data_IF_734051736439
#
_entry.id   IF_734051736439
#
_cell.length_a   1.000
_cell.length_b   1.000
_cell.length_c   1.000
_cell.angle_alpha   90.00
_cell.angle_beta   90.00
_cell.angle_gamma   90.00
#
_symmetry.space_group_name_H-M   'P 1'
#
loop_
_entity.id
_entity.type
_entity.pdbx_description
1 polymer ?
#
# COMPACT_ATOMS: atom_id res chain seq x y z
N UNK A 1 -1.13 -11.27 -3.59
CA UNK A 1 -2.18 -9.79 -4.22
C UNK A 1 -2.21 -9.70 -5.57
N UNK A 2 -1.20 -9.69 -6.55
CA UNK A 2 -1.65 -9.87 -7.94
C UNK A 2 -2.36 -10.84 -8.65
N UNK A 3 -1.56 -12.31 -8.15
CA UNK A 3 -2.23 -13.76 -8.39
C UNK A 3 -3.87 -13.66 -8.02
N UNK A 4 -4.10 -13.74 -6.91
CA UNK A 4 -5.54 -13.46 -6.37
C UNK A 4 -6.70 -12.67 -6.84
N UNK A 5 -6.22 -11.33 -6.91
CA UNK A 5 -6.62 -10.67 -7.34
C UNK A 5 -7.04 -10.44 -8.87
N UNK A 6 -6.05 -11.17 -9.87
CA UNK A 6 -6.05 -12.03 -11.06
C UNK A 6 -7.06 -12.46 -11.76
N UNK A 7 -6.81 -13.98 -10.93
CA UNK A 7 -7.54 -15.39 -11.00
C UNK A 7 -9.28 -14.79 -10.29
N UNK A 8 -9.28 -14.18 -9.51
CA UNK A 8 -10.95 -13.51 -9.28
C UNK A 8 -11.56 -13.25 -10.18
N UNK A 9 -11.15 -12.82 -11.60
CA UNK A 9 -11.44 -12.29 -12.34
C UNK A 9 -11.01 -13.15 -13.92
N UNK A 10 -10.73 -14.56 -13.69
CA UNK A 10 -9.96 -15.83 -14.97
C UNK A 10 -9.07 -15.02 -15.55
N UNK A 11 -8.00 -14.16 -14.78
CA UNK A 11 -6.53 -13.33 -15.78
C UNK A 11 -5.49 -14.32 -15.03
N UNK A 12 -4.93 -14.78 -15.90
CA UNK A 12 -3.37 -15.03 -15.14
C UNK A 12 -2.16 -13.77 -15.55
N UNK A 13 -2.10 -13.48 -14.41
CA UNK A 13 -0.64 -12.76 -14.14
C UNK A 13 0.78 -13.18 -14.02
N UNK A 14 1.47 -12.78 -15.31
CA UNK A 14 2.91 -13.26 -15.39
C UNK A 14 4.04 -12.10 -14.61
N UNK A 15 5.04 -12.72 -13.95
CA UNK A 15 5.84 -12.16 -13.03
C UNK A 15 7.63 -11.86 -13.71
N UNK A 16 7.57 -12.00 -15.02
CA UNK A 16 9.00 -12.48 -15.63
C UNK A 16 10.15 -11.41 -14.47
N UNK A 17 9.98 -10.74 -13.73
CA UNK A 17 11.38 -10.10 -12.83
C UNK A 17 11.18 -11.44 -11.57
N UNK A 18 10.38 -12.29 -11.33
CA UNK A 18 10.58 -13.58 -10.79
C UNK A 18 10.98 -15.00 -11.08
N UNK A 19 10.92 -15.06 -12.55
CA UNK A 19 11.66 -16.36 -13.40
C UNK A 19 12.86 -16.59 -12.38
N UNK A 20 12.99 -17.80 -12.33
CA UNK A 20 14.38 -18.87 -11.52
C UNK A 20 15.84 -18.40 -12.23
N UNK A 21 15.38 -18.30 -13.44
CA UNK A 21 17.02 -18.08 -14.44
C UNK A 21 17.39 -16.77 -14.32
N UNK A 22 16.37 -15.57 -14.32
CA UNK A 22 16.73 -14.46 -14.15
C UNK A 22 17.02 -14.05 -13.05
N UNK A 23 16.42 -14.53 -12.11
CA UNK A 23 16.74 -14.65 -10.40
C UNK A 23 17.95 -14.65 -9.81
N UNK A 24 18.68 -16.13 -10.68
CA UNK A 24 19.81 -16.66 -10.63
C UNK A 24 20.98 -16.31 -11.03
N UNK A 25 20.93 -15.41 -12.46
CA UNK A 25 21.58 -14.67 -13.08
C UNK A 25 21.86 -13.47 -11.99
N UNK A 26 20.96 -12.83 -11.51
CA UNK A 26 20.80 -11.50 -10.74
C UNK A 26 21.61 -11.56 -9.55
N UNK A 27 21.50 -12.81 -8.99
CA UNK A 27 21.99 -13.12 -7.53
C UNK A 27 23.70 -13.22 -7.94
N UNK A 28 24.01 -14.09 -9.12
CA UNK A 28 25.66 -13.68 -9.71
C UNK A 28 26.38 -12.25 -10.04
N UNK A 29 25.01 -11.38 -10.24
CA UNK A 29 25.84 -9.85 -10.37
C UNK A 29 26.47 -9.31 -9.24
N UNK A 30 27.21 -8.80 -9.08
CA UNK A 30 28.13 -7.93 -8.31
C UNK A 30 27.11 -7.00 -7.63
N UNK A 31 27.01 -6.61 -6.50
CA UNK A 31 25.91 -5.65 -5.87
C UNK A 31 26.40 -4.01 -6.17
N UNK A 32 27.76 -4.00 -6.29
CA UNK A 32 27.96 -2.44 -6.72
C UNK A 32 27.48 -2.39 -7.63
N UNK A 33 26.54 -3.07 -8.88
CA UNK A 33 26.06 -2.56 -10.03
C UNK A 33 24.62 -2.97 -10.32
N UNK A 34 23.93 -3.73 -8.98
CA UNK A 34 22.47 -3.58 -8.37
C UNK A 34 22.63 -2.55 -8.00
N UNK A 35 23.33 -1.99 -6.96
CA UNK A 35 23.19 -0.69 -5.94
C UNK A 35 23.37 0.46 -6.57
N UNK A 36 24.34 0.55 -7.84
CA UNK A 36 24.37 2.39 -8.45
C UNK A 36 23.18 2.88 -8.70
N UNK A 37 23.28 4.61 -8.88
CA UNK A 37 22.37 5.00 -9.43
C UNK A 37 21.30 5.50 -8.42
N UNK A 38 21.24 4.56 -6.97
CA UNK A 38 20.11 5.15 -6.10
C UNK A 38 19.52 3.98 -6.10
N UNK A 39 20.34 2.41 -6.78
CA UNK A 39 19.24 1.04 -6.48
C UNK A 39 18.95 0.96 -8.36
N UNK A 40 18.85 -0.18 -8.21
CA UNK A 40 18.64 -0.72 -10.29
C UNK A 40 19.62 -0.46 -11.23
N UNK A 41 20.68 -0.37 -10.54
CA UNK A 41 21.75 0.59 -11.91
C UNK A 41 22.07 -0.21 -13.02
N UNK A 42 22.01 -1.82 -13.27
CA UNK A 42 22.36 -1.82 -14.10
C UNK A 42 21.14 -2.52 -15.19
N UNK A 43 19.81 -2.38 -14.56
CA UNK A 43 18.51 -2.16 -14.79
C UNK A 43 18.14 -1.07 -15.98
N UNK A 44 18.59 -0.15 -14.83
CA UNK A 44 18.69 0.86 -15.61
C UNK A 44 19.27 1.66 -16.97
N UNK A 45 20.37 1.12 -16.77
CA UNK A 45 21.45 1.44 -18.14
C UNK A 45 20.66 0.30 -19.57
N UNK A 46 20.60 -0.56 -19.33
CA UNK A 46 19.95 -1.76 -19.70
C UNK A 46 18.47 -1.04 -20.38
N UNK A 47 17.92 -0.13 -19.40
CA UNK A 47 16.69 0.43 -19.90
C UNK A 47 16.52 1.39 -20.95
N UNK A 48 17.64 2.30 -20.33
CA UNK A 48 18.18 3.63 -21.53
C UNK A 48 18.44 3.00 -22.73
N UNK A 49 18.51 2.14 -23.02
CA UNK A 49 19.02 1.27 -24.44
C UNK A 49 17.20 0.89 -25.34
N UNK A 50 16.28 0.75 -24.59
CA UNK A 50 15.08 0.43 -24.91
C UNK A 50 14.11 1.40 -25.05
N UNK A 51 13.74 2.52 -23.67
CA UNK A 51 13.21 3.63 -23.26
C UNK A 51 13.93 4.77 -22.91
N UNK A 52 12.68 5.81 -23.39
CA UNK A 52 13.11 7.27 -23.48
C UNK A 52 13.62 7.34 -21.71
N UNK A 53 14.98 8.18 -21.42
CA UNK A 53 15.88 8.55 -20.62
C UNK A 53 14.76 8.72 -19.82
N UNK A 54 13.37 9.50 -19.72
CA UNK A 54 12.61 10.32 -18.78
C UNK A 54 11.87 9.25 -18.25
N UNK A 55 11.53 8.29 -18.88
CA UNK A 55 10.80 6.74 -18.29
C UNK A 55 11.42 6.21 -16.97
N UNK A 56 12.55 5.97 -17.48
CA UNK A 56 14.01 4.74 -16.81
C UNK A 56 14.06 6.43 -15.30
N UNK A 57 14.63 7.40 -15.71
CA UNK A 57 15.28 8.08 -14.77
C UNK A 57 14.38 9.30 -13.57
N UNK A 58 12.63 8.86 -14.04
CA UNK A 58 11.80 9.43 -13.56
C UNK A 58 12.01 9.08 -11.71
N UNK A 59 11.24 10.08 -10.97
CA UNK A 59 11.82 9.91 -9.40
C UNK A 59 10.88 8.40 -8.98
N UNK A 60 11.25 7.56 -8.02
CA UNK A 60 10.31 6.86 -7.60
C UNK A 60 8.88 7.17 -7.19
N UNK A 61 7.92 6.53 -7.84
CA UNK A 61 6.68 7.13 -7.98
C UNK A 61 5.74 6.17 -7.03
N UNK A 62 5.29 6.42 -5.74
CA UNK A 62 4.08 6.16 -5.03
C UNK A 62 3.33 5.41 -5.91
N UNK A 63 2.78 3.84 -5.26
CA UNK A 63 1.54 3.71 -6.34
C UNK A 63 0.75 3.88 -5.30
N UNK A 64 -0.68 5.25 -4.70
CA UNK A 64 -1.22 5.36 -4.29
C UNK A 64 -2.14 4.51 -4.27
N UNK A 65 -3.25 4.20 -2.82
CA UNK A 65 -4.30 3.54 -3.05
C UNK A 65 -5.23 4.87 -2.63
N UNK A 66 -6.02 5.62 -3.80
CA UNK A 66 -6.51 6.72 -3.29
C UNK A 66 -7.37 6.63 -2.31
N UNK A 67 -7.94 5.51 -2.28
CA UNK A 67 -9.07 5.28 -1.32
C UNK A 67 -9.20 4.75 0.11
N UNK A 68 -7.57 4.85 0.58
CA UNK A 68 -6.90 5.13 2.21
C UNK A 68 -6.62 6.23 2.49
N UNK A 69 -6.11 6.92 1.24
CA UNK A 69 -5.85 8.46 1.54
C UNK A 69 -6.77 9.46 1.78
N UNK A 70 -7.82 9.40 1.18
CA UNK A 70 -8.95 10.00 1.25
C UNK A 70 -10.10 9.24 1.27
N UNK A 71 -11.05 9.15 2.39
CA UNK A 71 -11.80 8.62 2.99
C UNK A 71 -13.73 8.98 2.03
N UNK A 72 -14.18 9.07 1.71
CA UNK A 72 -15.28 8.79 1.17
C UNK A 72 -16.26 7.98 0.88
N UNK A 73 -17.58 8.33 0.64
CA UNK A 73 -18.83 7.57 0.38
C UNK A 73 -19.16 6.04 1.49
N UNK A 74 -19.11 4.77 0.64
CA UNK A 74 -18.92 3.20 1.18
C UNK A 74 -17.62 2.78 2.53
N UNK A 75 -16.52 3.32 1.98
CA UNK A 75 -15.36 2.98 2.33
C UNK A 75 -15.38 4.22 4.19
N UNK A 76 -15.83 5.69 3.54
CA UNK A 76 -15.70 6.00 4.98
C UNK A 76 -17.18 5.27 6.01
N UNK A 77 -18.57 4.85 5.57
CA UNK A 77 -19.55 4.61 5.98
C UNK A 77 -18.67 3.10 7.01
N UNK A 78 -17.91 2.33 6.25
CA UNK A 78 -16.77 1.21 6.86
C UNK A 78 -16.70 1.40 8.15
N UNK A 79 -15.56 2.30 7.62
CA UNK A 79 -14.97 2.86 9.20
C UNK A 79 -15.59 3.60 10.26
N UNK A 80 -16.40 4.20 9.67
CA UNK A 80 -17.12 4.57 10.95
C UNK A 80 -18.02 3.45 11.66
N UNK A 81 -18.82 2.79 10.77
CA UNK A 81 -19.03 1.46 11.61
C UNK A 81 -18.21 0.22 12.40
N UNK A 82 -17.29 0.27 11.79
CA UNK A 82 -16.04 -0.75 12.79
C UNK A 82 -15.55 0.45 13.58
N UNK A 83 -15.82 1.65 14.01
CA UNK A 83 -15.07 2.15 15.12
C UNK A 83 -16.10 2.66 16.26
N UNK A 84 -17.60 2.44 16.06
CA UNK A 84 -18.45 2.65 16.56
C UNK A 84 -19.06 1.63 17.03
N UNK A 85 -18.44 0.26 16.45
CA UNK A 85 -18.89 -1.29 16.84
C UNK A 85 -19.18 -1.28 18.70
N UNK A 86 -20.16 -1.90 18.61
CA UNK A 86 -19.64 -2.03 20.71
C UNK A 86 -18.85 -3.09 20.74
N UNK A 87 -18.78 -3.94 20.13
CA UNK A 87 -16.94 -4.75 20.21
C UNK A 87 -15.59 -3.61 20.17
N UNK A 88 -15.36 -2.58 19.66
CA UNK A 88 -14.66 -1.88 19.45
C UNK A 88 -14.73 -0.97 20.69
N UNK A 89 -15.92 -0.24 21.19
CA UNK A 89 -16.79 0.83 22.45
C UNK A 89 -15.94 -0.01 23.66
N UNK A 90 -16.43 -1.50 23.67
CA UNK A 90 -16.07 -2.41 25.10
C UNK A 90 -14.37 -2.38 25.17
N UNK A 91 -13.70 -2.70 24.05
CA UNK A 91 -12.17 -2.88 24.23
C UNK A 91 -11.43 -1.36 24.82
N UNK A 92 -11.79 -0.15 24.63
CA UNK A 92 -11.30 0.89 25.15
C UNK A 92 -10.57 1.14 25.05
N UNK A 93 -10.03 0.61 23.39
CA UNK A 93 -8.70 0.85 22.62
C UNK A 93 -8.78 2.31 22.43
N UNK A 94 -9.62 3.22 22.06
CA UNK A 94 -9.45 4.55 21.20
C UNK A 94 -10.49 5.47 21.96
N UNK A 95 -9.57 6.74 22.10
CA UNK A 95 -10.25 7.86 22.87
C UNK A 95 -11.77 8.12 21.87
N UNK A 96 -13.25 8.21 22.62
CA UNK A 96 -14.34 8.18 21.75
C UNK A 96 -14.20 9.80 20.88
N UNK A 97 -13.80 10.79 21.83
CA UNK A 97 -13.39 12.07 21.45
C UNK A 97 -12.85 12.65 20.52
N UNK A 98 -11.61 11.78 20.41
CA UNK A 98 -10.69 11.71 19.54
C UNK A 98 -10.98 11.37 17.95
N UNK A 99 -11.91 9.70 17.87
CA UNK A 99 -12.47 9.15 16.78
C UNK A 99 -13.43 9.82 16.25
N UNK A 100 -14.10 10.71 16.91
CA UNK A 100 -15.48 11.56 16.54
C UNK A 100 -15.09 12.92 16.16
N UNK A 101 -13.96 13.29 16.48
CA UNK A 101 -13.02 14.73 16.09
C UNK A 101 -12.67 14.22 14.62
N UNK A 102 -12.08 13.18 14.13
CA UNK A 102 -11.80 12.58 13.21
C UNK A 102 -12.35 12.26 12.08
N UNK A 103 -13.88 11.76 12.77
CA UNK A 103 -14.96 11.19 11.62
C UNK A 103 -15.71 12.42 11.47
N UNK A 104 -15.77 13.19 11.95
CA UNK A 104 -16.51 15.00 12.14
C UNK A 104 -15.29 15.31 10.39
N UNK A 105 -13.83 14.99 10.52
CA UNK A 105 -13.16 15.84 9.20
C UNK A 105 -12.18 14.28 8.91
N UNK A 106 -12.78 13.97 8.10
CA UNK A 106 -12.04 12.74 8.18
C UNK A 106 -11.20 12.65 7.10
N UNK A 107 -10.58 13.50 5.88
CA UNK A 107 -9.74 13.73 5.20
C UNK A 107 -8.32 14.86 5.65
N UNK A 108 -8.37 15.39 7.01
CA UNK A 108 -7.45 16.63 7.46
C UNK A 108 -6.38 15.90 7.93
N UNK A 109 -6.66 15.44 8.50
CA UNK A 109 -5.49 14.62 9.83
C UNK A 109 -4.66 13.39 8.81
N UNK A 110 -3.18 13.71 8.33
CA UNK A 110 -2.29 12.43 7.75
C UNK A 110 -1.20 12.36 8.86
N UNK A 111 -0.60 11.18 8.10
CA UNK A 111 0.49 10.54 9.54
C UNK A 111 1.69 11.58 8.34
N UNK A 112 2.89 11.16 9.15
CA UNK A 112 4.25 11.50 8.14
C UNK A 112 4.32 11.10 6.78
N UNK A 113 4.02 9.60 7.16
CA UNK A 113 3.50 9.15 5.41
C UNK A 113 2.64 9.44 4.51
N UNK A 114 1.94 10.69 4.76
CA UNK A 114 0.94 11.06 3.99
C UNK A 114 -0.48 9.95 4.43
N UNK A 115 -0.47 8.98 4.78
CA UNK A 115 -2.21 7.99 5.10
C UNK A 115 -2.81 8.61 5.94
N UNK A 116 -3.93 8.42 5.15
CA UNK A 116 -5.03 8.78 6.64
C UNK A 116 -5.32 8.22 7.66
N UNK A 117 -5.40 9.26 9.08
CA UNK A 117 -5.26 8.53 10.66
C UNK A 117 -6.73 7.70 10.61
N UNK A 118 -7.75 8.41 10.26
CA UNK A 118 -9.07 7.49 10.42
C UNK A 118 -8.84 6.10 9.66
N UNK A 119 -8.87 6.26 8.58
CA UNK A 119 -8.03 4.64 7.93
C UNK A 119 -7.34 3.57 8.73
N UNK A 120 -6.31 4.44 9.49
CA UNK A 120 -5.44 3.46 10.08
C UNK A 120 -6.19 2.45 11.67
N UNK A 121 -6.99 3.43 12.19
CA UNK A 121 -7.82 3.09 12.97
C UNK A 121 -9.10 2.11 12.93
N UNK A 122 -9.57 2.44 11.36
CA UNK A 122 -11.02 1.94 11.07
C UNK A 122 -9.78 0.35 10.64
N UNK A 123 -8.52 0.21 10.15
CA UNK A 123 -8.18 -1.08 9.73
C UNK A 123 -8.01 -1.75 11.06
N UNK A 124 -7.32 -1.23 12.05
CA UNK A 124 -6.87 -2.17 13.00
C UNK A 124 -8.34 -3.03 13.60
N UNK A 125 -9.10 -1.89 13.54
CA UNK A 125 -11.01 -2.03 14.28
C UNK A 125 -11.21 -3.31 13.16
N UNK A 126 -11.15 -2.81 12.24
CA UNK A 126 -12.03 -4.15 11.21
C UNK A 126 -11.37 -5.42 11.07
N UNK A 127 -10.10 -5.49 11.25
CA UNK A 127 -9.14 -6.50 11.52
C UNK A 127 -9.08 -7.26 12.88
N UNK A 128 -9.30 -6.35 14.23
CA UNK A 128 -9.91 -7.05 15.25
C UNK A 128 -10.94 -8.12 15.40
N UNK A 129 -11.84 -7.05 14.96
CA UNK A 129 -13.45 -7.72 14.68
C UNK A 129 -13.53 -8.81 13.94
N UNK A 130 -13.07 -8.78 12.87
CA UNK A 130 -12.58 -10.35 12.30
C UNK A 130 -11.59 -11.25 12.35
N UNK A 131 -10.83 -11.08 13.60
CA UNK A 131 -10.56 -12.48 14.07
C UNK A 131 -11.50 -12.67 15.93
N UNK A 132 -12.63 -11.88 16.22
CA UNK A 132 -13.17 -12.36 17.14
C UNK A 132 -12.27 -11.64 18.56
N UNK A 133 -10.84 -10.82 18.40
CA UNK A 133 -10.85 -10.26 19.16
C UNK A 133 -11.08 -9.18 19.83
#
# INVERSE_FOLDING_TARGET
RVDNMTMAHGLEARVPFLDHEFVELAATCPPELKLAQGGKGVLKSIGRRMLPWEVIDRPKGYFPVPGITHLEGKVLTRVRDALHDPAARKRGMFRTEYVDALLADPNTELTPLRGNKLWQLGLLEMWLQAHGI
#
